data_IF_885805285864
#
_entry.id   IF_885805285864
#
_cell.length_a   1.000
_cell.length_b   1.000
_cell.length_c   1.000
_cell.angle_alpha   90.00
_cell.angle_beta   90.00
_cell.angle_gamma   90.00
#
_symmetry.space_group_name_H-M   'P 1'
#
loop_
_entity.id
_entity.type
_entity.pdbx_description
1 polymer ?
#
# COMPACT_ATOMS: atom_id res chain seq x y z
N UNK A 1 11.69 -19.71 -22.51
CA UNK A 1 11.49 -20.56 -21.57
C UNK A 1 9.60 -20.74 -21.67
N UNK A 2 9.04 -21.03 -21.73
CA UNK A 2 7.03 -21.21 -21.95
C UNK A 2 6.75 -21.26 -20.74
N UNK A 3 5.90 -19.89 -20.90
CA UNK A 3 5.70 -19.31 -19.72
C UNK A 3 4.62 -19.75 -19.05
N UNK A 4 5.16 -20.67 -17.74
CA UNK A 4 3.86 -21.72 -17.37
C UNK A 4 2.80 -21.23 -16.80
N UNK A 5 2.75 -20.06 -16.62
CA UNK A 5 1.53 -18.96 -15.62
C UNK A 5 0.94 -18.17 -16.16
N UNK A 6 1.79 -17.93 -17.30
CA UNK A 6 0.77 -16.68 -18.19
C UNK A 6 0.62 -17.00 -19.26
N UNK A 7 -1.02 -16.58 -19.70
CA UNK A 7 -1.31 -17.09 -21.02
C UNK A 7 -1.02 -15.26 -22.27
N UNK A 8 -0.45 -15.44 -22.49
CA UNK A 8 -0.79 -14.18 -23.57
C UNK A 8 -1.82 -13.98 -24.66
N UNK A 9 -2.40 -15.14 -24.29
CA UNK A 9 -4.06 -15.10 -25.22
C UNK A 9 -4.85 -14.46 -23.58
N UNK A 10 -5.63 -13.72 -23.99
CA UNK A 10 -6.69 -13.09 -22.78
C UNK A 10 -7.59 -14.42 -22.67
N UNK A 11 -7.42 -15.26 -21.99
CA UNK A 11 -7.94 -16.18 -21.09
C UNK A 11 -9.84 -16.01 -21.62
N UNK A 12 -10.04 -14.55 -21.73
CA UNK A 12 -11.42 -15.27 -22.20
C UNK A 12 -11.67 -13.62 -23.40
N UNK A 13 -12.86 -14.17 -23.96
CA UNK A 13 -13.33 -13.52 -24.69
C UNK A 13 -13.73 -12.23 -23.89
N UNK A 14 -13.49 -11.76 -23.11
CA UNK A 14 -13.53 -10.16 -22.24
C UNK A 14 -14.64 -10.79 -20.65
N UNK A 15 -15.24 -11.87 -20.38
CA UNK A 15 -16.15 -11.96 -19.27
C UNK A 15 -15.03 -12.74 -18.25
N UNK A 16 -15.68 -12.05 -17.19
CA UNK A 16 -15.07 -13.02 -15.62
C UNK A 16 -15.02 -14.33 -15.73
N UNK A 17 -15.81 -15.15 -16.15
CA UNK A 17 -15.70 -16.61 -15.97
C UNK A 17 -14.21 -17.13 -16.83
N UNK A 18 -13.90 -16.61 -17.63
CA UNK A 18 -12.35 -16.57 -18.23
C UNK A 18 -11.30 -16.45 -17.74
N UNK A 19 -11.35 -15.83 -16.18
CA UNK A 19 -10.20 -15.83 -15.28
C UNK A 19 -10.47 -17.47 -14.26
N UNK A 20 -9.53 -17.97 -14.38
CA UNK A 20 -9.15 -18.99 -13.66
C UNK A 20 -10.76 -19.88 -12.76
N UNK A 21 -11.85 -20.03 -13.94
CA UNK A 21 -12.87 -20.49 -13.49
C UNK A 21 -13.65 -19.59 -12.27
N UNK A 22 -13.57 -18.90 -11.62
CA UNK A 22 -14.17 -17.95 -10.90
C UNK A 22 -14.81 -17.13 -11.89
N UNK A 23 -16.27 -18.09 -11.65
CA UNK A 23 -17.22 -17.00 -11.92
C UNK A 23 -17.91 -16.11 -10.65
N UNK A 24 -17.87 -14.82 -11.36
CA UNK A 24 -18.34 -13.69 -9.63
C UNK A 24 -19.91 -13.78 -9.93
N UNK A 25 -20.49 -15.06 -11.23
CA UNK A 25 -22.18 -15.22 -10.31
C UNK A 25 -22.08 -16.50 -9.37
N UNK A 26 -21.37 -16.78 -8.89
CA UNK A 26 -21.24 -18.14 -8.16
C UNK A 26 -22.56 -17.54 -7.15
N UNK A 27 -23.65 -18.54 -7.35
CA UNK A 27 -24.40 -18.70 -6.59
C UNK A 27 -24.44 -19.00 -4.88
N UNK A 28 -23.72 -20.21 -5.24
CA UNK A 28 -23.26 -20.74 -4.12
C UNK A 28 -21.81 -20.08 -3.48
N UNK A 29 -21.25 -19.83 -2.03
CA UNK A 29 -20.39 -19.43 -1.71
C UNK A 29 -19.13 -21.28 -1.73
N UNK A 30 -17.98 -20.35 -1.76
CA UNK A 30 -16.98 -21.27 -2.33
C UNK A 30 -17.05 -22.47 -0.54
N UNK A 31 -16.46 -23.66 -1.09
CA UNK A 31 -16.25 -24.96 0.21
C UNK A 31 -15.71 -24.04 1.01
N UNK A 32 -15.51 -24.10 2.58
CA UNK A 32 -14.33 -23.71 3.21
C UNK A 32 -13.03 -24.51 3.48
N UNK A 33 -12.24 -24.48 2.93
CA UNK A 33 -11.04 -25.15 3.41
C UNK A 33 -9.93 -24.52 4.00
N UNK A 34 -9.74 -24.96 5.28
CA UNK A 34 -8.35 -24.73 6.12
C UNK A 34 -7.54 -25.95 6.64
N UNK A 35 -6.28 -25.63 6.20
CA UNK A 35 -5.46 -26.80 7.02
C UNK A 35 -4.27 -25.98 8.00
N UNK A 36 -4.15 -26.23 9.17
CA UNK A 36 -3.23 -25.74 10.18
C UNK A 36 -3.50 -24.43 10.80
N UNK A 37 -5.17 -24.03 9.82
CA UNK A 37 -5.56 -22.87 10.54
C UNK A 37 -7.04 -23.13 10.64
N UNK A 38 -7.20 -21.70 12.11
CA UNK A 38 -9.00 -22.22 12.39
C UNK A 38 -9.07 -20.56 12.24
N UNK A 39 -10.52 -20.30 11.63
CA UNK A 39 -11.28 -19.50 11.83
C UNK A 39 -11.34 -19.21 13.53
N UNK A 40 -11.14 -18.01 14.10
CA UNK A 40 -11.57 -17.69 15.40
C UNK A 40 -13.00 -16.88 15.60
N UNK A 41 -12.73 -15.50 14.96
CA UNK A 41 -13.93 -14.96 14.48
C UNK A 41 -13.83 -13.92 13.50
N UNK A 42 -15.51 -13.79 12.80
CA UNK A 42 -15.74 -12.35 11.58
C UNK A 42 -16.56 -11.07 12.82
N UNK A 43 -16.05 -9.96 11.69
CA UNK A 43 -16.77 -8.97 12.29
C UNK A 43 -16.99 -8.33 10.29
N UNK A 44 -18.58 -7.83 10.23
CA UNK A 44 -18.89 -7.11 9.00
C UNK A 44 -18.21 -5.90 8.97
N UNK A 45 -18.19 -5.22 10.41
CA UNK A 45 -17.60 -3.61 10.49
C UNK A 45 -19.06 -2.71 10.46
N UNK A 46 -20.26 -3.58 10.87
CA UNK A 46 -21.40 -3.01 10.67
C UNK A 46 -21.93 -2.90 9.02
N UNK A 47 -21.31 -3.71 8.04
CA UNK A 47 -21.32 -3.30 6.77
C UNK A 47 -21.07 -1.95 6.29
N UNK A 48 -19.76 -1.55 7.01
CA UNK A 48 -18.94 -0.01 6.23
C UNK A 48 -18.06 -1.00 4.96
N UNK A 49 -17.89 -2.35 4.77
CA UNK A 49 -17.12 -3.12 3.71
C UNK A 49 -15.51 -2.67 3.09
N UNK A 50 -15.98 -1.32 3.13
CA UNK A 50 -14.21 -0.57 2.25
C UNK A 50 -13.03 -1.05 3.23
N UNK A 51 -12.73 -2.10 4.01
CA UNK A 51 -11.75 -2.39 5.02
C UNK A 51 -10.66 -2.73 3.99
N UNK A 52 -9.34 -1.79 4.80
CA UNK A 52 -8.36 -2.07 3.48
C UNK A 52 -7.51 -2.77 4.77
N UNK A 53 -6.15 -1.86 5.01
CA UNK A 53 -4.86 -2.67 6.25
C UNK A 53 -5.37 -2.14 7.79
N UNK A 54 -4.93 -3.39 8.49
CA UNK A 54 -5.50 -3.37 9.39
C UNK A 54 -3.87 -2.92 10.52
N UNK A 55 -3.56 -2.60 11.59
CA UNK A 55 -3.05 -2.54 12.58
C UNK A 55 -3.62 -3.03 13.85
N UNK A 56 -2.69 -4.25 14.40
CA UNK A 56 -3.24 -4.48 16.09
C UNK A 56 -2.17 -3.96 16.83
N UNK A 57 -2.65 -3.92 17.92
CA UNK A 57 -1.71 -3.37 19.51
C UNK A 57 -2.65 -2.74 20.48
N UNK A 58 -1.76 -3.12 21.75
CA UNK A 58 -2.41 -2.77 23.10
C UNK A 58 -3.92 -2.88 22.65
N UNK A 59 -4.22 -4.62 22.59
CA UNK A 59 -5.59 -4.95 23.08
C UNK A 59 -6.63 -4.56 22.12
N UNK A 60 -6.28 -3.69 20.81
CA UNK A 60 -6.90 -3.26 19.45
C UNK A 60 -6.66 -3.69 18.47
N UNK A 61 -7.33 -3.56 17.61
CA UNK A 61 -7.66 -3.61 16.08
C UNK A 61 -8.13 -2.28 15.30
N UNK A 62 -6.95 -2.07 14.73
CA UNK A 62 -7.61 -0.52 13.55
C UNK A 62 -7.64 -1.03 12.10
N UNK A 63 -8.92 -0.67 11.66
CA UNK A 63 -9.09 -0.78 10.29
C UNK A 63 -9.29 0.07 9.24
N UNK A 64 -8.34 0.52 8.66
CA UNK A 64 -8.32 2.03 7.35
C UNK A 64 -10.06 1.11 6.87
N UNK A 65 -10.44 2.08 6.65
CA UNK A 65 -11.35 2.30 5.36
C UNK A 65 -11.38 2.94 3.97
N UNK A 66 -11.45 2.82 2.86
CA UNK A 66 -11.45 3.09 1.65
C UNK A 66 -12.00 4.47 1.36
N UNK A 67 -12.95 4.38 2.02
CA UNK A 67 -13.98 5.72 1.59
C UNK A 67 -14.65 5.45 0.55
N UNK A 68 -15.43 4.26 0.07
CA UNK A 68 -15.75 3.76 -1.02
C UNK A 68 -17.15 3.68 -0.22
N UNK A 69 -18.65 4.09 -0.93
CA UNK A 69 -19.88 3.91 0.38
C UNK A 69 -19.86 5.04 0.91
N UNK A 70 -18.59 6.08 1.35
CA UNK A 70 -19.02 7.30 1.84
C UNK A 70 -18.59 6.69 3.52
N UNK A 71 -17.61 5.93 3.75
CA UNK A 71 -16.86 5.29 5.52
C UNK A 71 -15.24 5.92 5.23
N UNK A 72 -14.86 6.31 4.64
CA UNK A 72 -13.69 6.92 4.76
C UNK A 72 -13.21 6.87 6.34
N UNK A 73 -11.90 6.52 7.26
CA UNK A 73 -11.17 6.65 7.95
C UNK A 73 -11.04 5.55 8.20
N UNK A 74 -11.24 5.24 9.80
CA UNK A 74 -11.27 3.97 10.88
C UNK A 74 -12.43 3.35 11.57
N UNK A 75 -12.36 2.12 11.29
CA UNK A 75 -12.73 1.25 12.35
C UNK A 75 -11.83 0.80 13.49
N UNK A 76 -12.44 1.23 14.79
CA UNK A 76 -11.76 0.62 15.81
C UNK A 76 -12.52 -1.17 16.55
N UNK A 77 -11.84 -1.96 16.69
CA UNK A 77 -12.59 -3.22 17.45
C UNK A 77 -11.42 -3.39 19.00
N UNK A 78 -12.18 -3.46 19.94
CA UNK A 78 -11.51 -4.32 21.16
C UNK A 78 -11.55 -5.76 20.91
N UNK A 79 -10.07 -6.01 20.69
CA UNK A 79 -9.99 -7.69 20.67
C UNK A 79 -8.76 -8.14 21.30
N UNK A 80 -8.96 -7.54 22.55
CA UNK A 80 -8.58 -8.31 23.49
C UNK A 80 -8.95 -9.50 24.00
N UNK A 81 -10.36 -9.84 23.56
CA UNK A 81 -10.90 -11.83 23.13
C UNK A 81 -10.61 -11.62 22.23
N UNK A 82 -10.03 -12.55 21.28
CA UNK A 82 -10.18 -12.33 19.46
C UNK A 82 -11.31 -13.57 19.18
N UNK A 83 -11.74 -13.95 20.17
CA UNK A 83 -13.22 -14.32 19.52
C UNK A 83 -14.29 -14.04 19.72
N UNK A 84 -14.50 -12.78 20.17
CA UNK A 84 -15.02 -11.97 20.42
C UNK A 84 -15.19 -10.49 20.25
N UNK A 85 -14.56 -10.29 18.95
CA UNK A 85 -13.77 -8.58 18.67
C UNK A 85 -15.35 -8.03 18.55
N UNK A 86 -14.97 -6.93 19.34
CA UNK A 86 -15.89 -5.98 19.28
C UNK A 86 -15.67 -4.41 18.73
N UNK A 87 -16.81 -4.34 18.04
CA UNK A 87 -16.43 -2.78 17.22
C UNK A 87 -16.77 -1.55 18.91
N UNK A 88 -16.01 -0.84 19.02
CA UNK A 88 -16.06 0.30 19.81
C UNK A 88 -15.96 0.87 19.10
N UNK A 89 -15.75 1.82 18.41
CA UNK A 89 -15.45 3.24 17.47
C UNK A 89 -15.57 3.01 16.29
N UNK A 90 -15.90 3.76 14.98
CA UNK A 90 -15.86 3.87 13.65
C UNK A 90 -15.77 5.81 13.42
N UNK A 91 -14.62 5.80 12.99
CA UNK A 91 -14.45 7.47 12.80
C UNK A 91 -14.40 7.29 11.27
N UNK A 92 -15.57 8.46 10.80
CA UNK A 92 -15.41 9.12 9.28
C UNK A 92 -14.61 10.01 9.56
N UNK A 93 -14.13 10.60 8.32
CA UNK A 93 -12.99 11.64 7.80
C UNK A 93 -13.29 11.95 6.61
N UNK A 94 -12.97 12.78 6.10
CA UNK A 94 -13.44 13.45 4.72
C UNK A 94 -13.66 12.58 3.20
N UNK A 95 -14.85 12.39 2.84
CA UNK A 95 -15.09 12.03 1.65
C UNK A 95 -14.28 12.39 0.39
N UNK A 96 -13.68 12.95 0.35
CA UNK A 96 -13.20 13.22 -0.79
C UNK A 96 -11.48 12.56 -0.42
N UNK A 97 -11.14 11.95 0.95
CA UNK A 97 -9.57 11.27 0.81
C UNK A 97 -10.25 9.81 1.15
N UNK A 98 -9.11 9.10 0.96
CA UNK A 98 -8.77 7.71 1.08
C UNK A 98 -8.04 7.42 2.03
N UNK A 99 -8.60 6.61 3.50
CA UNK A 99 -7.71 6.19 4.08
C UNK A 99 -7.03 4.41 4.49
N UNK A 100 -5.93 4.57 3.21
CA UNK A 100 -5.33 3.08 2.94
C UNK A 100 -4.67 2.21 4.48
N UNK A 101 -4.15 2.83 5.23
CA UNK A 101 -3.34 2.46 6.03
C UNK A 101 -3.74 3.31 7.82
N UNK A 102 -3.86 2.67 8.49
CA UNK A 102 -3.78 3.15 10.41
C UNK A 102 -2.22 2.61 10.50
N UNK A 103 -1.58 3.61 11.06
CA UNK A 103 -0.10 3.21 11.84
C UNK A 103 -0.01 3.44 13.44
N UNK A 104 -0.13 2.42 14.16
CA UNK A 104 0.06 2.59 15.73
C UNK A 104 1.85 2.68 16.07
N UNK A 105 2.07 4.18 15.84
CA UNK A 105 3.19 4.42 15.91
C UNK A 105 4.04 3.77 17.29
N UNK A 106 2.89 4.57 18.32
CA UNK A 106 3.30 3.67 20.01
C UNK A 106 1.83 3.82 20.64
N UNK A 107 1.99 3.76 21.80
CA UNK A 107 0.57 4.01 22.64
C UNK A 107 -0.11 5.34 22.56
N UNK A 108 0.59 6.41 22.77
CA UNK A 108 0.01 7.83 22.24
C UNK A 108 -0.20 8.39 20.94
N UNK A 109 0.66 7.65 19.60
CA UNK A 109 0.45 8.15 18.55
C UNK A 109 0.24 7.40 17.46
N UNK A 110 -1.18 7.51 17.00
CA UNK A 110 -1.98 7.03 15.54
C UNK A 110 -1.37 7.74 14.63
N UNK A 111 -0.81 7.40 13.29
CA UNK A 111 -1.20 8.27 11.82
C UNK A 111 -1.51 7.19 11.19
N UNK A 112 -2.52 7.81 10.17
CA UNK A 112 -3.19 7.82 9.17
C UNK A 112 -2.84 8.36 7.76
N UNK A 113 -2.63 7.47 6.65
CA UNK A 113 -2.45 8.39 5.44
C UNK A 113 -3.81 8.69 4.51
N UNK A 114 -3.62 9.98 4.09
CA UNK A 114 -4.89 10.61 3.69
C UNK A 114 -4.38 11.02 1.92
N UNK A 115 -5.09 10.28 1.12
CA UNK A 115 -4.68 10.04 -0.59
C UNK A 115 -5.93 10.99 -1.16
N UNK A 116 -5.82 12.00 -1.39
CA UNK A 116 -6.80 12.59 -2.02
C UNK A 116 -7.40 12.11 -3.60
N UNK A 117 -9.30 11.66 -3.45
CA UNK A 117 -9.33 11.31 -4.63
C UNK A 117 -9.40 12.59 -5.62
N UNK A 118 -9.29 11.95 -6.89
CA UNK A 118 -9.06 12.81 -8.49
C UNK A 118 -10.42 13.72 -8.72
N UNK A 119 -11.57 13.26 -8.11
CA UNK A 119 -12.42 14.20 -8.26
C UNK A 119 -12.53 15.35 -7.41
N UNK A 120 -11.59 15.43 -6.50
CA UNK A 120 -11.36 16.74 -5.52
C UNK A 120 -10.33 16.95 -5.32
N UNK A 121 -9.06 16.73 -6.34
CA UNK A 121 -8.00 17.27 -6.46
C UNK A 121 -7.85 18.95 -6.25
N UNK A 122 -8.66 19.31 -6.73
CA UNK A 122 -8.42 20.65 -6.73
C UNK A 122 -9.07 21.34 -6.33
N UNK A 123 -10.09 21.28 -5.01
CA UNK A 123 -10.95 21.27 -3.54
C UNK A 123 -9.70 21.99 -2.50
N UNK A 124 -9.59 23.26 -2.44
CA UNK A 124 -8.56 23.80 -1.40
C UNK A 124 -8.71 23.17 0.03
N UNK A 125 -10.11 23.16 0.51
CA UNK A 125 -10.27 22.36 1.53
C UNK A 125 -9.89 20.83 1.97
N UNK A 126 -9.16 20.04 1.06
CA UNK A 126 -8.97 18.68 1.01
C UNK A 126 -7.34 18.45 1.18
N UNK A 127 -6.66 17.82 2.34
CA UNK A 127 -5.39 18.01 2.47
C UNK A 127 -5.14 16.16 2.39
N UNK A 128 -4.19 16.38 1.38
CA UNK A 128 -3.48 14.86 1.17
C UNK A 128 -2.39 15.03 2.33
N UNK A 129 -2.01 13.78 3.00
CA UNK A 129 -0.35 13.76 3.39
C UNK A 129 -0.70 12.25 4.43
N UNK A 130 -0.22 13.02 5.92
CA UNK A 130 -0.32 11.81 7.06
C UNK A 130 -1.67 13.11 8.04
N UNK A 131 -2.80 12.00 8.67
CA UNK A 131 -2.58 12.54 9.77
C UNK A 131 -2.21 11.98 11.07
N UNK A 132 -2.56 13.04 11.87
CA UNK A 132 -1.64 12.50 13.49
C UNK A 132 -2.76 12.51 14.59
N UNK A 133 -2.95 11.52 15.46
CA UNK A 133 -3.78 11.25 16.27
C UNK A 133 -3.41 11.12 17.52
N UNK A 134 -3.86 11.93 18.64
CA UNK A 134 -3.51 11.17 19.96
C UNK A 134 -4.60 10.20 20.32
N UNK A 135 -3.82 8.97 20.80
CA UNK A 135 -4.44 7.63 20.86
C UNK A 135 -3.97 7.22 22.11
N UNK A 136 -4.06 8.67 23.18
CA UNK A 136 -3.81 7.66 24.36
C UNK A 136 -5.28 7.39 25.46
N UNK A 137 -6.51 7.49 24.67
CA UNK A 137 -7.33 7.01 24.40
C UNK A 137 -7.71 6.08 23.14
N UNK A 138 -7.61 4.59 23.01
CA UNK A 138 -7.11 4.19 22.10
C UNK A 138 -9.22 4.14 21.53
N UNK A 139 -10.09 4.12 22.41
CA UNK A 139 -11.64 3.86 21.94
C UNK A 139 -11.68 5.41 20.93
N UNK A 140 -11.22 6.72 21.30
CA UNK A 140 -11.57 7.74 20.90
C UNK A 140 -10.20 8.58 20.66
N UNK A 141 -9.66 8.03 19.66
CA UNK A 141 -8.39 8.57 18.93
C UNK A 141 -8.93 10.57 18.76
N UNK A 142 -8.16 11.27 19.21
CA UNK A 142 -8.28 13.29 18.65
C UNK A 142 -7.46 12.96 17.62
N UNK A 143 -7.95 13.88 16.60
CA UNK A 143 -7.11 14.34 16.02
C UNK A 143 -5.98 15.83 16.42
N UNK A 144 -5.18 15.97 15.88
CA UNK A 144 -4.10 16.59 16.15
C UNK A 144 -3.58 17.49 14.79
N UNK A 145 -3.45 17.03 13.68
CA UNK A 145 -2.83 17.76 13.26
C UNK A 145 -2.24 16.76 11.30
N UNK A 146 -2.57 17.36 10.71
CA UNK A 146 -1.85 17.14 9.43
C UNK A 146 -0.02 17.35 9.13
N UNK A 147 0.23 16.42 8.44
CA UNK A 147 1.32 16.31 7.94
C UNK A 147 1.50 16.78 5.96
N UNK A 148 1.25 17.46 5.35
CA UNK A 148 0.50 18.59 4.17
C UNK A 148 1.62 17.41 2.86
N UNK A 149 1.29 16.89 2.23
CA UNK A 149 2.07 16.35 1.10
C UNK A 149 1.63 16.97 -0.24
N UNK A 150 2.46 17.31 -1.03
CA UNK A 150 1.59 17.41 -2.95
C UNK A 150 1.10 16.76 -3.26
N UNK A 151 0.26 17.12 -4.17
CA UNK A 151 -0.51 16.35 -5.57
C UNK A 151 -1.40 16.14 -4.23
N UNK A 152 -1.75 14.42 -4.54
CA UNK A 152 -3.02 13.41 -4.25
C UNK A 152 -2.25 13.19 -2.68
N UNK A 153 -1.05 13.52 -2.11
CA UNK A 153 -0.66 13.25 -0.40
C UNK A 153 -0.03 11.65 -1.11
N UNK A 154 -0.23 10.90 0.57
CA UNK A 154 0.30 9.76 0.71
C UNK A 154 -0.75 8.63 0.73
N UNK A 155 -0.22 7.52 -0.67
CA UNK A 155 -1.04 6.45 -0.42
C UNK A 155 -0.92 5.32 0.99
N UNK A 156 0.87 4.93 0.76
CA UNK A 156 0.77 4.04 1.77
C UNK A 156 2.40 4.02 2.51
N UNK A 157 1.94 4.53 3.89
CA UNK A 157 3.19 4.91 4.73
C UNK A 157 3.76 3.43 5.40
N UNK A 158 4.90 3.45 5.49
CA UNK A 158 5.36 1.92 6.28
C UNK A 158 6.17 2.58 7.27
N UNK A 159 6.14 2.12 8.73
CA UNK A 159 7.27 2.58 9.65
C UNK A 159 8.17 1.40 9.80
N UNK A 160 9.57 1.86 9.93
CA UNK A 160 10.92 1.47 10.27
C UNK A 160 10.70 1.90 11.58
N UNK A 161 10.30 0.77 13.24
CA UNK A 161 10.54 1.20 13.86
C UNK A 161 11.83 0.90 14.77
N UNK A 162 12.53 0.55 14.14
CA UNK A 162 14.16 0.52 14.35
C UNK A 162 14.99 1.61 13.85
N UNK A 163 14.53 2.39 12.90
CA UNK A 163 15.50 3.44 12.70
C UNK A 163 14.99 4.75 12.94
N UNK A 164 13.42 4.46 13.33
CA UNK A 164 12.54 5.66 13.00
C UNK A 164 12.38 6.55 12.24
N UNK A 165 11.97 5.88 11.07
CA UNK A 165 11.67 6.45 9.48
C UNK A 165 10.57 6.05 9.36
N UNK A 166 9.62 6.53 8.00
CA UNK A 166 8.56 6.28 7.35
C UNK A 166 8.87 6.53 6.22
N UNK A 167 8.97 5.36 5.16
CA UNK A 167 8.99 5.40 3.71
C UNK A 167 7.12 5.46 2.99
N UNK A 168 7.18 6.34 2.33
CA UNK A 168 6.08 6.55 2.00
C UNK A 168 6.05 6.66 0.36
N UNK A 169 4.80 5.63 -0.09
CA UNK A 169 4.82 6.30 -1.92
C UNK A 169 3.79 7.75 -1.53
N UNK A 170 4.08 8.29 -2.70
CA UNK A 170 3.44 10.09 -2.46
C UNK A 170 3.47 10.29 -3.44
N UNK A 171 3.15 11.82 -3.69
CA UNK A 171 3.39 12.82 -4.81
C UNK A 171 4.09 14.11 -4.33
N UNK A 172 5.14 14.09 -5.11
CA UNK A 172 6.04 15.70 -4.90
C UNK A 172 6.02 16.47 -5.93
N UNK A 173 5.69 17.58 -6.45
CA UNK A 173 5.80 18.51 -7.10
C UNK A 173 7.08 18.82 -7.78
N UNK A 174 7.27 18.77 -9.34
CA UNK A 174 7.94 18.55 -10.52
C UNK A 174 8.53 17.06 -10.40
N UNK A 175 7.56 16.24 -10.11
CA UNK A 175 7.97 14.37 -10.26
C UNK A 175 7.09 14.13 -10.90
N UNK A 176 6.43 13.25 -11.42
CA UNK A 176 5.66 12.14 -12.56
C UNK A 176 5.37 11.10 -11.48
N UNK A 177 4.17 10.56 -11.12
CA UNK A 177 3.60 9.46 -10.49
C UNK A 177 4.09 9.90 -8.77
N UNK A 178 3.69 8.51 -8.48
CA UNK A 178 3.97 8.41 -7.03
C UNK A 178 5.40 7.86 -6.93
N UNK A 179 6.64 8.74 -5.57
CA UNK A 179 7.88 8.93 -5.54
C UNK A 179 8.40 7.93 -4.12
N UNK A 180 9.33 7.42 -3.67
CA UNK A 180 9.59 7.40 -2.26
C UNK A 180 9.56 8.67 -1.42
N UNK A 181 8.75 8.80 -0.39
CA UNK A 181 9.20 9.92 0.16
C UNK A 181 9.62 9.27 1.80
N UNK A 182 10.69 10.18 2.22
CA UNK A 182 11.24 9.33 3.33
C UNK A 182 10.75 10.76 4.72
N UNK A 183 10.84 10.30 5.78
CA UNK A 183 10.57 11.05 6.94
C UNK A 183 11.13 10.62 8.00
N UNK A 184 11.44 11.27 8.69
CA UNK A 184 12.00 11.24 9.91
C UNK A 184 11.12 11.39 11.15
N UNK A 185 10.93 10.02 11.57
CA UNK A 185 10.01 9.59 12.77
C UNK A 185 10.55 10.16 14.46
N UNK A 186 11.50 10.59 14.74
CA UNK A 186 11.86 10.86 16.33
C UNK A 186 10.86 11.63 16.83
N UNK A 187 10.31 12.52 16.44
CA UNK A 187 9.23 13.20 16.91
C UNK A 187 7.81 12.21 16.11
N UNK A 188 6.85 11.49 16.54
CA UNK A 188 5.63 10.83 15.97
C UNK A 188 4.93 12.12 15.90
N UNK A 189 4.91 12.98 16.96
CA UNK A 189 3.58 13.97 16.64
C UNK A 189 4.16 14.95 15.51
N UNK A 190 5.43 15.41 14.73
CA UNK A 190 5.97 16.14 13.96
C UNK A 190 6.78 15.57 13.04
N UNK A 191 6.10 14.53 12.00
CA UNK A 191 7.17 13.57 10.94
C UNK A 191 7.55 14.93 10.33
N UNK A 192 9.15 14.64 9.72
CA UNK A 192 9.41 15.28 8.99
C UNK A 192 10.11 15.28 8.06
N UNK A 193 9.94 15.80 6.82
CA UNK A 193 10.22 15.26 5.96
C UNK A 193 11.65 15.56 5.45
N UNK A 194 12.39 14.51 5.15
CA UNK A 194 14.06 14.41 5.22
C UNK A 194 14.41 13.69 3.99
N UNK A 195 13.96 13.25 2.72
CA UNK A 195 14.41 12.15 1.45
C UNK A 195 13.52 12.01 0.65
N UNK A 196 13.85 11.82 -0.47
CA UNK A 196 13.26 11.52 -1.83
C UNK A 196 13.55 10.68 -2.48
N UNK A 197 13.25 9.27 -2.83
CA UNK A 197 13.74 8.56 -3.58
C UNK A 197 13.15 8.55 -5.22
N UNK A 198 13.25 8.25 -6.65
CA UNK A 198 12.85 8.28 -7.28
C UNK A 198 13.55 7.44 -8.84
N UNK A 199 12.98 6.97 -9.67
CA UNK A 199 13.38 6.42 -11.13
C UNK A 199 14.06 7.76 -11.87
N UNK A 200 14.83 7.38 -12.35
CA UNK A 200 15.23 7.90 -13.61
C UNK A 200 13.98 8.70 -14.71
N UNK A 201 13.77 9.33 -14.86
CA UNK A 201 12.35 9.88 -15.93
C UNK A 201 11.15 10.37 -14.93
N UNK A 202 10.99 10.29 -13.90
CA UNK A 202 10.08 10.27 -13.38
C UNK A 202 10.04 11.93 -12.22
N UNK A 203 11.31 12.58 -12.63
CA UNK A 203 11.94 14.09 -12.45
C UNK A 203 11.59 14.99 -13.59
N UNK A 204 10.68 16.28 -14.09
CA UNK A 204 11.17 17.00 -14.82
C UNK A 204 11.84 17.20 -15.76
N UNK A 205 12.15 16.84 -16.39
CA UNK A 205 13.16 17.15 -17.83
C UNK A 205 13.66 16.09 -18.00
N UNK A 206 13.95 14.80 -16.54
CA UNK A 206 14.28 13.63 -17.26
C UNK A 206 13.82 13.10 -18.09
N UNK A 207 14.54 11.68 -19.33
CA UNK A 207 14.20 11.08 -19.61
C UNK A 207 14.02 9.49 -19.15
N UNK A 208 12.86 8.91 -19.33
CA UNK A 208 12.20 7.64 -18.47
C UNK A 208 13.07 6.65 -19.00
N UNK A 209 13.52 6.07 -17.70
CA UNK A 209 14.55 4.57 -17.63
C UNK A 209 14.18 2.86 -18.09
N UNK A 210 12.62 3.67 -18.44
CA UNK A 210 11.50 2.65 -18.61
C UNK A 210 10.82 2.58 -20.21
N UNK A 211 10.36 1.50 -20.36
CA UNK A 211 10.34 1.91 -21.65
C UNK A 211 8.67 2.11 -21.65
N UNK A 212 7.87 3.42 -22.17
CA UNK A 212 6.90 4.24 -22.71
C UNK A 212 5.77 3.66 -22.93
N UNK A 213 6.00 2.10 -23.74
CA UNK A 213 5.36 1.65 -24.75
C UNK A 213 4.86 0.47 -23.88
N UNK A 214 5.39 0.17 -22.60
CA UNK A 214 5.10 -1.03 -21.70
C UNK A 214 4.56 -0.51 -20.49
N UNK A 215 5.02 0.73 -19.57
CA UNK A 215 4.93 1.21 -18.32
C UNK A 215 3.67 2.52 -18.68
N UNK A 216 3.62 2.99 -19.96
CA UNK A 216 2.65 4.07 -20.35
C UNK A 216 3.35 5.38 -19.41
N UNK A 217 2.44 6.10 -18.76
CA UNK A 217 2.70 7.46 -18.38
C UNK A 217 3.39 7.71 -17.15
N UNK A 218 4.40 6.95 -16.61
CA UNK A 218 4.54 7.13 -15.22
C UNK A 218 5.28 5.95 -14.47
N UNK A 219 6.03 5.58 -13.95
CA UNK A 219 6.22 5.08 -12.25
C UNK A 219 5.64 5.38 -11.26
N UNK A 220 5.17 4.62 -10.62
CA UNK A 220 4.42 4.56 -9.97
C UNK A 220 4.77 3.52 -8.47
N UNK A 221 5.37 4.49 -7.76
CA UNK A 221 5.73 3.30 -6.57
C UNK A 221 4.46 3.32 -5.58
N UNK A 222 4.01 2.07 -5.14
CA UNK A 222 3.09 1.26 -4.06
C UNK A 222 3.60 1.54 -3.26
N UNK A 223 4.70 0.85 -2.54
CA UNK A 223 5.01 0.53 -1.02
C UNK A 223 6.20 0.73 -0.86
N UNK A 224 6.95 1.69 -0.02
CA UNK A 224 8.16 1.16 0.17
C UNK A 224 8.67 0.10 1.89
N UNK A 225 9.12 -1.49 1.64
CA UNK A 225 9.41 -1.65 2.83
C UNK A 225 11.01 -1.52 3.06
N UNK A 226 11.14 -1.56 4.50
CA UNK A 226 12.60 -1.78 4.82
C UNK A 226 13.14 -3.14 4.98
N UNK A 227 13.98 -2.53 4.52
CA UNK A 227 15.32 -3.79 4.40
C UNK A 227 16.98 -3.45 4.54
N UNK A 228 17.08 -3.59 6.28
CA UNK A 228 18.65 -2.98 6.77
C UNK A 228 18.57 -1.71 6.51
N UNK A 229 19.52 -1.48 5.50
CA UNK A 229 19.92 0.15 5.69
C UNK A 229 19.06 0.38 3.80
N UNK A 230 18.09 -0.48 3.35
CA UNK A 230 18.04 -0.06 1.93
C UNK A 230 16.18 -0.42 2.22
N UNK A 231 15.61 0.42 0.97
CA UNK A 231 14.21 -0.08 0.87
C UNK A 231 13.67 -0.57 -0.23
N UNK A 232 12.42 -1.65 -0.11
CA UNK A 232 12.49 -2.55 -1.44
C UNK A 232 11.31 -2.09 -1.54
N UNK A 233 10.79 -1.58 -2.85
CA UNK A 233 9.13 -1.28 -3.63
C UNK A 233 9.38 -1.69 -4.88
N UNK A 234 7.90 -2.21 -4.60
CA UNK A 234 6.87 -2.37 -6.19
C UNK A 234 6.47 -1.23 -6.71
N UNK A 235 7.12 -1.39 -7.73
CA UNK A 235 6.62 0.14 -8.38
C UNK A 235 5.59 -0.36 -9.80
N UNK A 236 4.90 -0.54 -9.61
CA UNK A 236 3.63 -0.86 -10.32
C UNK A 236 4.52 -1.72 -11.98
N UNK A 237 3.86 -1.29 -12.65
CA UNK A 237 4.10 -1.50 -13.99
C UNK A 237 5.96 -1.34 -14.55
N UNK A 238 5.97 -0.69 -13.56
CA UNK A 238 8.25 -0.12 -13.70
C UNK A 238 8.67 -1.45 -12.65
N UNK A 239 7.95 -2.61 -12.08
CA UNK A 239 8.56 -3.71 -11.71
C UNK A 239 9.05 -3.87 -10.16
N UNK A 240 9.96 -3.77 -9.97
CA UNK A 240 10.88 -3.77 -8.58
C UNK A 240 11.94 -2.90 -8.55
N UNK A 241 12.13 -2.35 -7.53
CA UNK A 241 12.79 -1.29 -7.26
C UNK A 241 13.10 -1.48 -5.54
N UNK A 242 15.25 -1.32 -5.65
CA UNK A 242 15.57 -1.28 -4.36
C UNK A 242 16.45 0.17 -4.67
N UNK A 243 16.18 0.68 -3.09
CA UNK A 243 17.08 2.04 -2.68
C UNK A 243 17.99 1.72 -1.91
N UNK A 244 19.00 2.33 -1.81
CA UNK A 244 20.00 2.49 -0.50
C UNK A 244 19.71 3.81 0.35
N UNK A 245 19.34 3.97 2.03
CA UNK A 245 18.61 4.65 2.25
C UNK A 245 20.52 4.88 3.60
N UNK A 246 21.51 4.12 3.21
CA UNK A 246 22.15 4.24 4.36
C UNK A 246 22.13 6.01 4.92
N UNK A 247 22.61 7.12 4.05
CA UNK A 247 21.80 8.31 4.25
C UNK A 247 20.41 8.56 3.79
N UNK A 248 19.92 8.17 4.64
CA UNK A 248 18.08 8.35 4.24
C UNK A 248 17.69 9.76 4.10
N UNK A 249 18.46 10.99 3.88
CA UNK A 249 18.16 12.39 3.68
C UNK A 249 18.62 12.09 1.72
N UNK A 250 19.50 11.34 1.74
CA UNK A 250 19.52 11.02 0.33
C UNK A 250 19.66 9.73 -0.64
N UNK A 251 18.26 9.04 -0.18
CA UNK A 251 18.05 7.98 -1.16
C UNK A 251 18.65 7.58 -2.43
N UNK A 252 19.54 6.36 -2.62
CA UNK A 252 20.36 6.12 -4.08
C UNK A 252 19.44 5.26 -4.80
N UNK A 253 19.13 5.45 -5.90
CA UNK A 253 18.68 4.26 -6.56
C UNK A 253 19.93 3.43 -6.93
N UNK A 254 19.35 1.91 -6.49
CA UNK A 254 20.57 0.59 -6.78
C UNK A 254 20.09 0.37 -7.79
N UNK A 255 19.17 -0.63 -7.95
CA UNK A 255 18.79 -1.22 -8.69
C UNK A 255 17.39 -1.56 -9.26
N UNK A 256 16.87 -2.30 -10.57
CA UNK A 256 15.54 -2.11 -10.52
C UNK A 256 15.53 -3.32 -11.73
N UNK A 257 14.70 -4.79 -11.55
CA UNK A 257 13.77 -5.36 -12.82
C UNK A 257 12.57 -5.56 -12.94
N UNK A 258 12.36 -5.16 -14.09
CA UNK A 258 11.09 -5.48 -14.42
C UNK A 258 10.67 -6.62 -15.35
N UNK A 259 9.82 -7.68 -15.00
CA UNK A 259 10.15 -9.05 -15.75
C UNK A 259 8.74 -8.69 -16.25
N UNK A 260 7.59 -7.58 -16.97
CA UNK A 260 6.56 -7.55 -17.18
C UNK A 260 7.87 -6.63 -19.24
N UNK A 261 8.46 -6.22 -18.75
CA UNK A 261 9.56 -5.67 -19.81
C UNK A 261 10.04 -6.80 -20.47
N UNK A 262 10.66 -7.60 -19.58
CA UNK A 262 11.64 -8.86 -20.30
C UNK A 262 11.11 -10.01 -20.62
N UNK A 263 10.16 -10.53 -20.27
CA UNK A 263 9.40 -11.52 -20.30
C UNK A 263 7.87 -11.95 -20.38
N UNK A 264 7.60 -10.24 -20.43
CA UNK A 264 6.42 -9.88 -20.93
C UNK A 264 4.94 -10.76 -19.78
N UNK A 265 5.46 -10.55 -18.69
CA UNK A 265 4.70 -10.97 -17.49
C UNK A 265 3.51 -10.07 -16.66
N UNK A 266 2.45 -10.16 -16.00
CA UNK A 266 1.96 -9.13 -15.89
C UNK A 266 2.83 -7.87 -14.93
N UNK A 267 1.96 -6.24 -14.92
CA UNK A 267 2.84 -5.81 -14.48
C UNK A 267 1.81 -5.58 -12.85
N UNK A 268 1.53 -4.36 -12.19
CA UNK A 268 0.92 -4.11 -11.33
C UNK A 268 1.97 -4.71 -9.89
N UNK A 269 3.84 -4.37 -10.14
CA UNK A 269 4.49 -5.23 -8.82
C UNK A 269 4.08 -4.25 -7.56
N UNK A 270 2.74 -4.75 -6.84
CA UNK A 270 2.33 -4.33 -5.44
C UNK A 270 3.09 -4.06 -4.55
N UNK A 271 3.90 -5.09 -4.25
CA UNK A 271 4.57 -5.24 -3.16
C UNK A 271 5.93 -6.16 -2.86
N UNK A 272 7.18 -5.60 -2.49
CA UNK A 272 8.34 -6.09 -3.11
C UNK A 272 8.89 -6.30 -1.44
N UNK A 273 9.34 -7.10 -0.46
CA UNK A 273 9.26 -7.61 1.15
C UNK A 273 10.22 -9.16 0.79
N UNK A 274 11.04 -8.19 2.23
CA UNK A 274 12.35 -9.16 2.73
C UNK A 274 11.69 -9.54 3.63
N UNK A 275 11.11 -10.02 4.38
CA UNK A 275 11.48 -10.97 5.61
C UNK A 275 12.28 -10.97 6.59
N UNK A 276 12.42 -10.22 7.60
CA UNK A 276 13.90 -9.96 8.95
C UNK A 276 14.07 -11.88 8.74
N UNK A 277 15.89 -11.40 8.73
CA UNK A 277 16.12 -12.80 8.96
C UNK A 277 16.01 -13.92 7.87
N UNK A 278 15.20 -13.73 6.53
CA UNK A 278 14.77 -14.13 5.25
C UNK A 278 16.04 -13.89 4.38
N UNK A 279 16.47 -15.10 3.68
CA UNK A 279 16.90 -15.31 1.96
C UNK A 279 16.06 -15.01 0.89
N UNK A 280 14.86 -14.85 1.10
CA UNK A 280 13.97 -14.42 0.05
C UNK A 280 13.37 -13.30 0.34
N UNK A 281 12.99 -12.73 -0.78
CA UNK A 281 12.33 -11.92 -0.86
C UNK A 281 10.52 -12.04 -1.45
N UNK A 282 9.66 -12.05 -0.90
CA UNK A 282 8.23 -11.90 -1.75
C UNK A 282 8.00 -10.54 -2.17
N UNK A 283 7.47 -11.40 -3.57
CA UNK A 283 6.69 -10.24 -4.47
C UNK A 283 5.24 -10.40 -4.55
N UNK A 284 4.59 -9.47 -4.89
CA UNK A 284 2.92 -9.75 -4.96
C UNK A 284 2.69 -8.41 -5.94
N UNK A 285 1.65 -9.00 -7.44
CA UNK A 285 1.25 -8.08 -7.84
C UNK A 285 -0.38 -7.82 -7.64
N UNK A 286 -0.58 -6.36 -8.21
CA UNK A 286 -2.50 -6.82 -7.80
C UNK A 286 -3.01 -6.57 -9.48
N UNK A 287 -4.36 -6.98 -9.26
CA UNK A 287 -5.27 -6.89 -10.61
C UNK A 287 -5.79 -5.71 -10.60
N UNK A 288 -5.66 -4.55 -10.98
CA UNK A 288 -6.63 -3.28 -10.51
C UNK A 288 -7.59 -2.84 -11.69
N UNK A 289 -7.71 -3.77 -12.43
CA UNK A 289 -9.04 -3.80 -13.64
C UNK A 289 -10.62 -4.37 -13.26
N UNK A 290 -11.71 -3.42 -13.31
CA UNK A 290 -12.69 -4.13 -13.23
C UNK A 290 -12.92 -5.63 -13.93
N UNK A 291 -14.32 -6.56 -13.43
CA UNK A 291 -14.09 -7.62 -14.25
C UNK A 291 -13.52 -8.41 -14.72
N UNK A 292 -12.19 -8.31 -13.83
CA UNK A 292 -10.83 -9.70 -13.79
C UNK A 292 -10.37 -9.37 -15.72
N UNK A 293 -10.23 -8.29 -15.97
CA UNK A 293 -9.96 -8.01 -17.42
C UNK A 293 -8.51 -8.13 -17.35
N UNK A 294 -7.66 -8.57 -16.53
CA UNK A 294 -6.07 -8.84 -16.79
C UNK A 294 -5.83 -10.28 -15.89
N UNK A 295 -5.05 -11.08 -16.26
CA UNK A 295 -4.44 -12.22 -16.19
C UNK A 295 -4.71 -12.44 -14.25
N UNK A 296 -4.88 -13.54 -13.63
CA UNK A 296 -4.34 -13.45 -12.49
C UNK A 296 -2.99 -13.23 -11.60
N UNK A 297 -3.20 -12.47 -11.12
CA UNK A 297 -1.96 -11.89 -10.12
C UNK A 297 -1.09 -12.89 -9.76
N UNK A 298 0.12 -12.84 -9.22
CA UNK A 298 1.50 -13.70 -9.01
C UNK A 298 1.98 -13.68 -7.59
N UNK A 299 2.12 -14.77 -6.84
CA UNK A 299 3.20 -14.40 -6.00
C UNK A 299 4.72 -14.84 -5.92
N UNK A 300 5.77 -13.90 -6.49
CA UNK A 300 7.17 -14.37 -6.62
C UNK A 300 8.02 -14.59 -5.51
N UNK A 301 8.71 -15.40 -5.76
CA UNK A 301 9.77 -15.72 -4.82
C UNK A 301 11.21 -15.33 -5.36
N UNK A 302 12.04 -14.86 -4.53
CA UNK A 302 13.60 -14.42 -5.07
C UNK A 302 14.44 -14.75 -3.80
N UNK A 303 15.28 -15.10 -4.96
CA UNK A 303 16.78 -15.37 -4.22
C UNK A 303 17.56 -14.38 -3.49
N UNK A 304 17.80 -14.12 -2.46
CA UNK A 304 18.60 -12.34 -2.37
C UNK A 304 19.99 -12.79 -1.25
N UNK A 305 20.35 -14.11 -2.03
CA UNK A 305 22.05 -14.30 -1.52
C UNK A 305 23.01 -13.87 -2.61
N UNK A 306 22.23 -13.68 -3.45
CA UNK A 306 23.90 -13.33 -5.16
C UNK A 306 23.09 -11.90 -5.63
#
# INVERSE_FOLDING_TARGET
MSRPYYNPKPIRGGGPEAYIGVDHQLTEPWPEESSNVKLVAHSDLNGWGDAFQIQVGGGYCYVAASGVNGHDGMTILDVKDPANPKIVNQITDSPAARTHKVLRINDEVLITNSEIRPSFKDDPEVVGGLRIFDNTDPVHPKFINYIEVDGFGIHRPIYDRKRKLMYSSGFRDGYTGKVLLVHDMKDPWAPEFIGLGWLEGQKDGESPSWDPEIVGDGAWIHEGNPFGNYVTCGYWDSGIVMFDLTDPAKPEFMWRQNPHETHGWPGCYHTFLVPDGSEFAIVTHETTTVNCDHPPAFVTFYDMRN
#
